data_IF_202540423219
#
_entry.id   IF_202540423219
#
_cell.length_a   1.000
_cell.length_b   1.000
_cell.length_c   1.000
_cell.angle_alpha   90.00
_cell.angle_beta   90.00
_cell.angle_gamma   90.00
#
_symmetry.space_group_name_H-M   'P 1'
#
loop_
_entity.id
_entity.type
_entity.pdbx_description
1 polymer ?
#
# COMPACT_ATOMS: atom_id res chain seq x y z
N UNK A 1 29.99 -24.93 -31.17
CA UNK A 1 30.80 -23.74 -31.57
C UNK A 1 30.72 -22.34 -32.04
N UNK A 2 30.06 -21.63 -30.81
CA UNK A 2 30.16 -20.28 -30.91
C UNK A 2 29.74 -19.70 -29.19
N UNK A 3 31.39 -19.97 -29.06
CA UNK A 3 31.11 -18.42 -27.71
C UNK A 3 31.83 -17.33 -28.76
N UNK A 4 30.65 -16.39 -28.45
CA UNK A 4 30.72 -14.80 -29.47
C UNK A 4 29.39 -14.27 -28.52
N UNK A 5 29.52 -14.38 -27.44
CA UNK A 5 28.22 -13.50 -26.79
C UNK A 5 28.91 -12.77 -25.69
N UNK A 6 30.14 -12.58 -25.67
CA UNK A 6 30.59 -11.45 -24.39
C UNK A 6 32.52 -10.60 -25.08
N UNK A 7 32.00 -10.25 -25.71
CA UNK A 7 32.75 -8.48 -26.24
C UNK A 7 32.58 -7.83 -24.94
N UNK A 8 33.61 -7.74 -23.96
CA UNK A 8 33.51 -6.46 -23.07
C UNK A 8 33.60 -4.98 -23.41
N UNK A 9 32.61 -4.55 -24.23
CA UNK A 9 32.92 -2.99 -24.52
C UNK A 9 31.45 -2.57 -25.23
N UNK A 10 30.92 -3.54 -26.35
CA UNK A 10 29.39 -3.10 -26.63
C UNK A 10 28.38 -2.72 -25.63
N UNK A 11 28.24 -1.22 -25.70
CA UNK A 11 26.91 -0.40 -25.23
C UNK A 11 25.71 -1.50 -25.72
N UNK A 12 25.22 -2.01 -25.22
CA UNK A 12 23.48 -2.36 -25.52
C UNK A 12 22.77 -1.24 -26.47
N UNK A 13 22.03 -1.07 -27.72
CA UNK A 13 21.53 0.10 -28.14
C UNK A 13 20.38 0.74 -27.74
N UNK A 14 19.83 -0.14 -26.91
CA UNK A 14 18.97 0.13 -25.67
C UNK A 14 19.28 0.69 -25.00
N UNK A 15 20.70 0.22 -24.46
CA UNK A 15 21.24 1.25 -22.89
C UNK A 15 21.34 2.78 -23.44
N UNK A 16 21.69 2.93 -24.81
CA UNK A 16 22.48 4.14 -25.50
C UNK A 16 21.17 5.10 -25.53
N UNK A 17 20.25 3.91 -26.50
CA UNK A 17 18.87 5.12 -26.26
C UNK A 17 18.39 5.21 -25.23
N UNK A 18 18.12 4.75 -23.94
CA UNK A 18 18.05 5.28 -22.95
C UNK A 18 18.60 6.43 -21.91
N UNK A 19 19.69 6.32 -22.03
CA UNK A 19 20.78 7.29 -21.59
C UNK A 19 20.58 8.69 -22.01
N UNK A 20 20.23 8.33 -23.91
CA UNK A 20 19.80 9.54 -24.56
C UNK A 20 18.88 10.54 -24.35
N UNK A 21 17.68 9.52 -23.88
CA UNK A 21 15.98 9.91 -23.60
C UNK A 21 16.26 10.61 -22.03
N UNK A 22 17.06 9.95 -21.29
CA UNK A 22 17.13 9.85 -20.40
C UNK A 22 17.90 11.73 -19.64
N UNK A 23 19.22 12.03 -20.94
CA UNK A 23 19.47 13.15 -21.42
C UNK A 23 18.68 14.44 -21.61
N UNK A 24 17.63 13.66 -22.46
CA UNK A 24 16.96 15.03 -23.08
C UNK A 24 16.06 15.39 -21.78
N UNK A 25 15.49 14.00 -21.21
CA UNK A 25 14.66 14.33 -19.78
C UNK A 25 15.35 15.84 -19.17
N UNK A 26 16.35 15.67 -18.47
CA UNK A 26 17.00 16.62 -17.53
C UNK A 26 17.29 17.74 -18.31
N UNK A 27 17.70 17.60 -19.76
CA UNK A 27 17.89 19.07 -20.23
C UNK A 27 16.95 19.44 -20.26
N UNK A 28 15.60 18.94 -20.49
CA UNK A 28 13.42 19.74 -20.26
C UNK A 28 13.66 19.97 -18.81
N UNK A 29 14.19 19.11 -18.06
CA UNK A 29 13.68 19.73 -16.72
C UNK A 29 14.84 20.63 -16.35
N UNK A 30 15.85 21.21 -16.05
CA UNK A 30 16.47 22.18 -15.84
C UNK A 30 16.00 23.51 -17.14
N UNK A 31 15.66 22.78 -18.01
CA UNK A 31 15.20 24.39 -18.88
C UNK A 31 14.05 24.85 -18.31
N UNK A 32 13.10 24.00 -17.93
CA UNK A 32 11.42 24.54 -17.60
C UNK A 32 11.82 24.84 -16.24
N UNK A 33 12.38 24.11 -14.96
CA UNK A 33 12.46 24.16 -13.50
C UNK A 33 13.93 24.31 -13.06
N UNK A 34 15.17 25.04 -14.11
CA UNK A 34 16.13 25.10 -13.40
C UNK A 34 16.43 25.99 -12.32
N UNK A 35 15.57 27.03 -12.03
CA UNK A 35 15.35 28.07 -10.56
C UNK A 35 14.38 27.21 -9.64
N UNK A 36 14.14 26.46 -9.61
CA UNK A 36 13.42 25.22 -8.67
C UNK A 36 14.51 24.92 -8.14
N UNK A 37 15.37 24.50 -8.65
CA UNK A 37 16.61 23.85 -8.15
C UNK A 37 17.53 24.35 -7.62
N UNK A 38 17.90 25.87 -7.56
CA UNK A 38 18.03 26.57 -6.99
C UNK A 38 17.63 26.93 -5.68
N UNK A 39 16.36 26.94 -5.25
CA UNK A 39 15.67 27.17 -3.89
C UNK A 39 15.67 25.68 -3.07
N UNK A 40 16.08 24.47 -3.67
CA UNK A 40 16.71 23.51 -2.79
C UNK A 40 17.10 23.94 -1.39
N UNK A 41 18.65 24.77 -1.34
CA UNK A 41 18.69 25.37 -0.09
C UNK A 41 17.78 26.09 0.74
N UNK A 42 16.71 26.78 0.46
CA UNK A 42 15.94 27.67 0.52
C UNK A 42 14.99 26.45 1.92
N UNK A 43 15.12 25.07 1.45
CA UNK A 43 13.98 23.71 2.14
C UNK A 43 15.50 23.16 3.22
N UNK A 44 16.34 23.83 3.41
CA UNK A 44 17.73 23.12 4.16
C UNK A 44 17.47 24.62 5.27
N UNK A 45 16.70 23.97 6.49
CA UNK A 45 16.70 25.44 7.51
C UNK A 45 15.75 25.46 8.47
N UNK A 46 15.04 27.22 8.14
CA UNK A 46 13.71 27.25 8.87
C UNK A 46 12.36 26.89 7.90
N UNK A 47 12.19 25.28 7.46
CA UNK A 47 11.06 24.92 6.98
C UNK A 47 9.76 25.88 7.23
N UNK A 48 9.05 26.98 7.23
CA UNK A 48 8.49 27.99 7.39
C UNK A 48 8.56 28.36 8.52
N UNK A 49 9.69 28.98 9.29
CA UNK A 49 10.22 30.09 9.87
C UNK A 49 10.38 29.28 11.93
N UNK A 50 9.43 27.97 12.38
CA UNK A 50 9.62 26.99 13.19
C UNK A 50 10.68 26.19 13.45
N UNK A 51 11.40 25.54 14.26
CA UNK A 51 11.88 24.62 14.85
C UNK A 51 11.92 23.43 14.18
N UNK A 52 12.71 22.95 13.34
CA UNK A 52 13.41 21.50 12.75
C UNK A 52 12.75 20.30 13.52
N UNK A 53 12.98 20.46 15.10
CA UNK A 53 12.27 19.31 16.00
C UNK A 53 11.35 20.62 17.08
N UNK A 54 9.99 20.09 17.44
CA UNK A 54 9.35 20.23 18.19
C UNK A 54 8.28 19.34 18.48
N UNK A 55 7.12 19.87 18.92
CA UNK A 55 6.03 18.66 19.62
C UNK A 55 5.42 17.79 18.51
N UNK A 56 5.53 18.43 16.96
CA UNK A 56 4.72 17.67 15.80
C UNK A 56 5.23 16.26 15.77
N UNK A 57 7.08 16.03 16.34
CA UNK A 57 7.45 14.86 16.16
C UNK A 57 7.19 13.85 17.23
N UNK A 58 6.53 14.38 17.81
CA UNK A 58 5.91 13.21 19.19
C UNK A 58 4.64 13.12 18.74
N UNK A 59 3.96 13.92 17.83
CA UNK A 59 2.61 13.35 17.35
C UNK A 59 2.62 12.45 15.66
N UNK A 60 3.61 12.71 15.61
CA UNK A 60 4.26 12.00 13.92
C UNK A 60 4.66 10.57 14.82
N UNK A 61 5.57 11.02 15.76
CA UNK A 61 5.81 9.43 15.94
C UNK A 61 4.75 8.41 17.00
N UNK A 62 3.55 9.04 17.31
CA UNK A 62 2.43 8.68 18.03
C UNK A 62 1.78 7.69 17.21
N UNK A 63 1.93 8.60 15.63
CA UNK A 63 0.88 8.56 14.41
C UNK A 63 1.51 7.05 14.13
N UNK A 64 2.86 7.06 13.82
CA UNK A 64 3.93 5.85 13.12
C UNK A 64 3.35 4.74 14.26
N UNK A 65 2.89 4.71 15.72
CA UNK A 65 3.51 3.43 16.67
C UNK A 65 1.30 2.92 16.49
N UNK A 66 0.69 3.60 15.69
CA UNK A 66 -0.71 3.77 15.79
C UNK A 66 -0.82 2.77 14.33
N UNK A 67 -0.01 3.41 13.55
CA UNK A 67 -0.23 3.24 12.22
C UNK A 67 0.11 1.14 11.94
N UNK A 68 1.37 1.17 13.00
CA UNK A 68 2.11 -0.08 12.84
C UNK A 68 1.12 -1.04 13.65
N UNK A 69 0.97 -0.54 14.98
CA UNK A 69 -0.85 -1.25 15.45
C UNK A 69 -1.61 -1.75 14.50
N UNK A 70 -2.29 -1.22 13.62
CA UNK A 70 -3.36 -0.99 12.86
C UNK A 70 -2.92 -1.98 11.57
N UNK A 71 -1.33 -1.90 11.13
CA UNK A 71 -1.21 -3.05 10.34
C UNK A 71 -0.90 -4.39 10.86
N UNK A 72 -0.24 -4.44 11.90
CA UNK A 72 -0.31 -5.60 12.81
C UNK A 72 -1.69 -6.49 12.94
N UNK A 73 -2.59 -5.31 13.06
CA UNK A 73 -4.52 -5.89 13.43
C UNK A 73 -4.85 -6.54 12.09
N UNK A 74 -4.28 -5.82 10.87
CA UNK A 74 -4.78 -6.17 9.74
C UNK A 74 -3.77 -7.68 9.21
N UNK A 75 -2.65 -7.76 9.16
CA UNK A 75 -2.17 -9.02 9.51
C UNK A 75 -2.37 -9.75 10.07
N UNK A 76 -3.16 -9.83 11.84
CA UNK A 76 -3.51 -10.95 12.21
C UNK A 76 -4.43 -11.55 12.01
N UNK A 77 -5.68 -10.44 11.68
CA UNK A 77 -6.77 -11.18 10.99
C UNK A 77 -6.90 -11.61 9.23
N UNK A 78 -6.07 -11.01 8.62
CA UNK A 78 -6.15 -11.60 7.37
C UNK A 78 -4.86 -12.97 7.18
N UNK A 79 -4.20 -12.87 8.14
CA UNK A 79 -3.20 -14.54 8.08
C UNK A 79 -4.15 -15.25 8.51
N UNK A 80 -5.31 -15.21 9.79
CA UNK A 80 -6.44 -16.45 10.18
C UNK A 80 -7.20 -16.59 9.13
N UNK A 81 -7.65 -16.04 8.01
CA UNK A 81 -8.26 -15.74 6.57
C UNK A 81 -7.57 -16.64 5.70
N UNK A 82 -6.36 -16.78 5.09
CA UNK A 82 -5.41 -16.96 4.43
C UNK A 82 -4.91 -18.25 4.71
N UNK A 83 -4.29 -18.42 5.94
CA UNK A 83 -3.91 -19.89 6.04
C UNK A 83 -5.07 -20.76 6.36
N UNK A 84 -6.26 -20.35 6.96
CA UNK A 84 -7.85 -21.74 6.81
C UNK A 84 -7.87 -21.95 5.41
N UNK A 85 -8.46 -20.57 4.41
CA UNK A 85 -8.71 -21.25 3.13
C UNK A 85 -7.33 -21.32 1.97
N UNK A 86 -6.17 -21.48 2.00
CA UNK A 86 -5.28 -22.02 1.55
C UNK A 86 -4.68 -22.72 1.83
N UNK A 87 -4.67 -23.10 3.05
CA UNK A 87 -3.71 -24.62 3.80
C UNK A 87 -2.70 -24.18 3.71
N UNK A 88 -1.35 -25.01 4.13
CA UNK A 88 -0.20 -25.29 4.47
C UNK A 88 0.35 -25.31 3.04
N UNK A 89 0.02 -26.08 1.79
CA UNK A 89 0.45 -26.25 0.49
C UNK A 89 0.36 -24.90 -0.43
N UNK A 90 -0.70 -24.12 -0.29
CA UNK A 90 -0.17 -22.79 -1.38
C UNK A 90 0.55 -22.42 -0.43
N UNK A 91 1.25 -22.03 0.67
CA UNK A 91 2.00 -21.77 1.35
C UNK A 91 3.51 -21.81 0.88
N UNK A 92 3.82 -22.72 0.42
CA UNK A 92 5.16 -23.42 0.01
C UNK A 92 5.48 -22.92 -1.58
N UNK A 93 4.07 -22.98 -2.29
CA UNK A 93 4.41 -21.85 -3.92
C UNK A 93 4.14 -20.94 -3.95
N UNK A 94 3.79 -20.14 -3.19
CA UNK A 94 4.02 -18.13 -2.52
C UNK A 94 5.77 -18.31 -2.26
N UNK A 95 6.04 -16.99 -2.63
CA UNK A 95 7.32 -16.52 -1.66
C UNK A 95 6.78 -16.10 -0.01
N UNK A 96 7.44 -15.88 0.78
CA UNK A 96 7.26 -16.11 2.02
C UNK A 96 6.68 -14.72 2.16
N UNK A 97 7.09 -13.34 1.33
CA UNK A 97 6.31 -12.34 1.46
C UNK A 97 5.28 -11.56 1.08
N UNK A 98 5.02 -12.68 -0.06
CA UNK A 98 3.50 -12.62 -1.06
C UNK A 98 2.64 -13.26 0.18
N UNK A 99 2.81 -13.83 0.62
CA UNK A 99 1.55 -14.03 1.75
C UNK A 99 1.73 -13.33 3.15
N UNK A 100 2.50 -12.67 3.43
CA UNK A 100 2.22 -11.63 4.36
C UNK A 100 1.52 -10.36 3.76
N UNK A 101 1.82 -10.00 2.40
CA UNK A 101 1.45 -9.18 1.94
C UNK A 101 -0.09 -9.52 1.39
N UNK A 102 -0.61 -10.69 1.16
CA UNK A 102 -2.19 -11.24 1.16
C UNK A 102 -2.69 -11.23 2.07
N UNK A 103 -2.06 -11.49 3.14
CA UNK A 103 -2.72 -11.08 4.49
C UNK A 103 -2.96 -10.07 4.80
N UNK A 104 -2.02 -9.17 4.98
CA UNK A 104 -1.93 -7.44 4.92
C UNK A 104 -3.35 -7.10 4.33
N UNK A 105 -3.62 -7.33 3.25
CA UNK A 105 -4.77 -6.96 2.31
C UNK A 105 -5.58 -7.23 2.42
N UNK A 106 -6.02 -8.45 3.03
CA UNK A 106 -7.16 -9.20 3.25
C UNK A 106 -7.69 -8.60 5.05
N UNK A 107 -6.68 -8.52 5.49
CA UNK A 107 -6.93 -7.94 6.75
C UNK A 107 -7.89 -6.53 6.69
N UNK A 108 -6.64 -5.54 5.37
CA UNK A 108 -6.89 -4.53 5.51
C UNK A 108 -8.67 -4.13 5.24
N UNK A 109 -8.85 -5.00 4.15
CA UNK A 109 -10.56 -5.39 3.55
C UNK A 109 -11.60 -5.61 4.46
N UNK A 110 -10.80 -6.78 5.37
CA UNK A 110 -11.87 -7.05 6.11
C UNK A 110 -12.55 -5.96 7.41
N UNK A 111 -10.61 -5.18 7.76
CA UNK A 111 -11.18 -4.52 8.89
C UNK A 111 -11.99 -3.09 8.44
N UNK A 112 -11.92 -2.65 7.06
CA UNK A 112 -12.79 -1.49 6.09
C UNK A 112 -14.01 -1.69 6.76
N UNK A 113 -14.30 -3.02 6.38
CA UNK A 113 -15.45 -3.40 6.13
C UNK A 113 -16.24 -3.86 7.49
N UNK A 114 -15.68 -4.14 8.78
CA UNK A 114 -15.88 -3.83 10.06
C UNK A 114 -16.25 -2.64 10.51
N UNK A 115 -15.13 -1.57 10.35
CA UNK A 115 -15.73 -0.40 10.66
C UNK A 115 -16.68 0.18 9.97
N UNK A 116 -17.25 0.34 8.81
CA UNK A 116 -18.71 0.39 7.98
C UNK A 116 -19.32 0.41 8.91
N UNK A 117 -19.35 -1.29 9.22
CA UNK A 117 -20.63 -1.72 9.60
C UNK A 117 -20.74 -0.94 11.16
N UNK A 118 -19.79 -0.95 12.02
CA UNK A 118 -19.77 -0.17 13.30
C UNK A 118 -20.39 1.27 13.28
N UNK A 119 -19.45 1.71 11.98
CA UNK A 119 -20.43 3.11 11.58
C UNK A 119 -21.88 3.02 11.36
N UNK A 120 -22.69 2.19 10.67
CA UNK A 120 -24.11 2.21 10.85
C UNK A 120 -24.72 2.21 11.97
N UNK A 121 -23.90 1.17 13.06
CA UNK A 121 -24.43 0.80 14.32
C UNK A 121 -24.41 2.19 15.52
N UNK A 122 -23.76 3.41 14.96
CA UNK A 122 -23.65 4.25 15.94
C UNK A 122 -22.51 3.89 17.09
N UNK A 123 -21.38 2.69 16.62
CA UNK A 123 -20.27 2.75 17.42
C UNK A 123 -18.55 2.92 17.24
N UNK A 124 -18.47 4.37 16.88
CA UNK A 124 -17.72 4.82 16.17
C UNK A 124 -16.87 5.84 17.86
N UNK A 125 -15.86 4.78 18.64
CA UNK A 125 -15.21 5.45 19.96
C UNK A 125 -14.00 4.50 20.09
N UNK A 126 -13.80 5.44 21.16
CA UNK A 126 -12.42 4.88 21.79
C UNK A 126 -12.15 3.84 22.27
N UNK A 127 -13.16 3.22 23.23
CA UNK A 127 -13.48 1.66 23.48
C UNK A 127 -13.57 0.81 22.35
N UNK A 128 -14.36 0.93 21.63
CA UNK A 128 -14.60 -0.01 20.52
C UNK A 128 -13.37 -0.16 19.29
N UNK A 129 -12.43 1.19 19.40
CA UNK A 129 -11.53 0.90 18.49
C UNK A 129 -9.60 0.49 19.33
N UNK A 130 -10.17 0.36 20.57
CA UNK A 130 -9.11 -0.81 21.37
C UNK A 130 -9.38 -2.11 20.89
N UNK A 131 -10.61 -2.26 21.23
CA UNK A 131 -11.15 -3.88 21.37
C UNK A 131 -11.12 -4.31 20.32
N UNK A 132 -10.93 -3.46 18.67
CA UNK A 132 -11.17 -3.67 17.42
C UNK A 132 -9.19 -4.02 17.19
N UNK A 133 -8.79 -3.13 17.67
CA UNK A 133 -7.56 -3.53 18.06
C UNK A 133 -6.38 -4.67 18.64
N UNK A 134 -7.35 -4.95 19.79
CA UNK A 134 -6.66 -6.40 20.67
C UNK A 134 -7.33 -7.73 19.98
N UNK A 135 -8.41 -7.52 19.28
CA UNK A 135 -8.99 -8.53 18.59
C UNK A 135 -7.63 -8.71 17.04
N UNK A 136 -7.35 -7.71 16.42
CA UNK A 136 -7.05 -7.90 15.42
C UNK A 136 -5.43 -8.40 15.93
N UNK A 137 -4.56 -7.75 17.24
CA UNK A 137 -3.07 -8.38 17.06
C UNK A 137 -3.01 -9.86 17.66
N UNK A 138 -4.22 -10.41 18.63
CA UNK A 138 -3.97 -11.81 19.18
C UNK A 138 -4.04 -12.83 17.93
N UNK A 139 -4.76 -12.64 17.13
CA UNK A 139 -4.32 -13.50 15.88
C UNK A 139 -2.58 -13.59 15.14
N UNK A 140 -2.17 -12.22 15.43
CA UNK A 140 -1.18 -11.92 14.38
C UNK A 140 0.18 -12.10 15.13
N UNK A 141 0.32 -11.84 16.63
CA UNK A 141 1.38 -12.88 17.68
C UNK A 141 1.12 -14.45 16.72
N UNK A 142 0.38 -15.29 17.03
CA UNK A 142 0.60 -16.21 16.41
C UNK A 142 0.90 -16.56 15.30
N UNK A 143 0.69 -16.07 13.71
CA UNK A 143 1.17 -15.85 13.08
C UNK A 143 2.63 -15.54 12.79
N UNK A 144 3.32 -14.18 13.90
CA UNK A 144 4.60 -13.84 13.71
C UNK A 144 5.47 -14.79 13.98
N UNK A 145 4.96 -15.59 15.13
CA UNK A 145 5.53 -16.98 15.53
C UNK A 145 5.83 -18.00 14.63
N UNK A 146 4.90 -18.44 13.68
CA UNK A 146 4.63 -19.58 12.82
C UNK A 146 5.62 -18.61 11.43
N UNK A 147 5.14 -17.69 11.06
CA UNK A 147 6.48 -16.62 10.29
C UNK A 147 7.68 -16.65 10.42
N UNK A 148 8.08 -16.16 11.79
CA UNK A 148 9.50 -16.52 12.10
C UNK A 148 10.02 -18.02 11.89
N UNK A 149 9.61 -18.74 12.42
CA UNK A 149 10.29 -20.31 12.35
C UNK A 149 9.88 -20.32 10.96
N UNK A 150 9.07 -20.25 9.95
CA UNK A 150 9.13 -20.56 8.27
C UNK A 150 10.24 -20.09 7.57
N UNK A 151 10.48 -18.49 7.88
CA UNK A 151 11.40 -17.58 7.34
C UNK A 151 12.88 -18.42 7.32
N UNK A 152 12.94 -18.97 9.08
CA UNK A 152 14.24 -19.37 9.43
C UNK A 152 14.42 -20.24 8.55
N UNK A 153 13.29 -21.68 8.58
CA UNK A 153 13.70 -22.92 7.76
C UNK A 153 14.44 -22.89 6.23
N UNK A 154 13.54 -21.64 5.24
CA UNK A 154 13.57 -21.75 4.21
C UNK A 154 14.86 -20.22 3.87
N UNK A 155 15.50 -19.73 4.70
CA UNK A 155 16.43 -18.78 4.20
C UNK A 155 17.47 -19.01 3.59
N UNK A 156 17.49 -19.38 2.14
CA UNK A 156 18.60 -19.04 1.65
C UNK A 156 19.09 -17.91 1.11
N UNK A 157 20.25 -16.89 2.15
CA UNK A 157 20.09 -15.69 1.49
C UNK A 157 20.55 -15.57 0.25
N UNK A 158 19.80 -15.06 -1.01
CA UNK A 158 20.55 -14.74 -2.19
C UNK A 158 21.26 -13.49 -2.24
N UNK A 159 22.65 -13.21 -2.00
CA UNK A 159 23.68 -12.03 -1.92
C UNK A 159 22.99 -10.99 -2.74
N UNK A 160 22.50 -10.25 -3.06
CA UNK A 160 21.89 -8.79 -3.39
C UNK A 160 23.13 -8.03 -3.86
N UNK A 161 23.50 -8.02 -5.25
CA UNK A 161 24.60 -7.40 -6.01
C UNK A 161 24.69 -6.01 -5.14
N UNK A 162 25.75 -5.13 -5.65
CA UNK A 162 26.15 -3.77 -5.32
C UNK A 162 24.62 -2.81 -5.96
N UNK A 163 24.38 -3.39 -7.63
CA UNK A 163 23.55 -3.02 -7.57
C UNK A 163 21.81 -3.19 -7.84
N UNK A 164 21.92 -4.18 -6.94
CA UNK A 164 20.38 -4.40 -6.35
C UNK A 164 20.06 -3.17 -5.00
N UNK A 165 21.53 -2.94 -4.48
CA UNK A 165 21.31 -2.27 -3.00
C UNK A 165 21.47 -0.86 -3.78
N UNK A 166 21.73 -0.91 -4.83
CA UNK A 166 21.54 1.09 -5.56
C UNK A 166 20.01 1.05 -6.26
N UNK A 167 19.61 0.10 -6.91
CA UNK A 167 17.96 0.16 -6.74
C UNK A 167 16.94 0.26 -5.63
N UNK A 168 17.44 -0.56 -4.41
CA UNK A 168 16.48 -0.39 -3.44
C UNK A 168 17.02 1.00 -2.86
N UNK A 169 18.01 1.62 -2.40
CA UNK A 169 18.12 3.45 -2.13
C UNK A 169 17.48 3.79 -2.90
N UNK A 170 17.32 3.83 -3.96
CA UNK A 170 15.98 4.45 -5.06
C UNK A 170 15.10 4.41 -4.67
N UNK A 171 14.58 3.31 -4.56
CA UNK A 171 12.93 2.95 -4.29
C UNK A 171 12.81 4.01 -3.06
N UNK A 172 13.40 3.44 -1.99
CA UNK A 172 13.38 4.03 -0.68
C UNK A 172 13.51 5.55 -0.80
N UNK A 173 14.03 6.53 -1.71
CA UNK A 173 14.07 7.76 -1.88
C UNK A 173 12.28 8.29 -1.71
N UNK A 174 11.58 8.17 -2.65
CA UNK A 174 10.46 8.20 -2.78
C UNK A 174 9.75 8.08 -1.51
N UNK A 175 9.23 6.82 -1.11
CA UNK A 175 9.11 5.89 -0.35
C UNK A 175 9.14 6.76 1.11
N UNK A 176 10.30 6.83 1.28
CA UNK A 176 10.53 7.38 2.83
C UNK A 176 10.14 9.63 3.12
N UNK A 177 10.21 9.65 2.02
CA UNK A 177 9.89 11.26 1.55
C UNK A 177 8.36 11.47 1.67
N UNK A 178 7.33 10.40 0.89
CA UNK A 178 6.59 10.75 0.83
C UNK A 178 5.92 9.66 2.39
N UNK A 179 6.26 9.25 3.20
CA UNK A 179 6.19 8.80 4.77
C UNK A 179 6.37 10.19 5.44
N UNK A 180 7.30 11.35 4.90
CA UNK A 180 7.70 12.33 5.92
C UNK A 180 6.24 13.09 5.54
N UNK A 181 6.27 13.09 4.40
CA UNK A 181 5.04 14.20 4.17
C UNK A 181 3.57 13.90 4.78
N UNK A 182 3.62 12.28 4.69
CA UNK A 182 2.24 11.64 4.90
C UNK A 182 1.81 12.26 6.47
N UNK A 183 3.30 12.06 7.33
CA UNK A 183 3.08 12.59 8.65
C UNK A 183 2.82 13.80 9.03
N UNK A 184 3.28 14.77 7.97
CA UNK A 184 2.73 16.48 8.06
C UNK A 184 1.29 16.89 7.94
N UNK A 185 0.98 17.94 8.92
CA UNK A 185 -0.27 18.70 8.57
C UNK A 185 -1.04 18.32 7.23
N UNK A 186 -2.29 17.80 6.76
CA UNK A 186 -2.62 17.41 5.42
C UNK A 186 -2.84 18.85 4.80
N UNK A 187 -2.02 19.13 3.82
CA UNK A 187 -2.72 20.13 2.70
C UNK A 187 -2.80 19.73 1.91
N UNK A 188 -3.29 18.80 1.49
CA UNK A 188 -4.22 17.91 -0.16
C UNK A 188 -5.31 18.22 0.00
N UNK A 189 -6.51 18.84 -0.84
CA UNK A 189 -7.43 19.48 -1.41
C UNK A 189 -8.10 18.33 -0.83
N UNK A 190 -8.35 17.48 -1.62
CA UNK A 190 -9.29 15.97 -1.45
C UNK A 190 -9.26 15.88 0.59
N UNK A 191 -7.88 15.49 0.98
CA UNK A 191 -8.19 15.15 2.17
C UNK A 191 -8.74 15.93 3.40
N UNK A 192 -8.17 17.59 2.82
CA UNK A 192 -9.13 18.85 3.41
C UNK A 192 -10.56 18.59 3.26
N UNK A 193 -11.02 18.37 1.78
CA UNK A 193 -12.38 18.10 1.54
C UNK A 193 -13.16 16.67 2.01
N UNK A 194 -12.46 15.29 2.22
CA UNK A 194 -13.11 14.49 2.92
C UNK A 194 -12.35 13.72 3.26
N UNK A 195 -11.27 13.16 2.64
CA UNK A 195 -10.50 11.83 3.08
C UNK A 195 -10.24 12.12 4.74
N UNK A 196 -10.14 13.06 5.31
CA UNK A 196 -9.95 13.15 6.68
C UNK A 196 -11.14 14.04 7.35
N UNK A 197 -11.61 14.78 6.48
CA UNK A 197 -12.96 15.81 7.30
C UNK A 197 -14.47 15.12 7.46
N UNK A 198 -14.61 13.86 6.36
CA UNK A 198 -15.87 13.15 6.64
C UNK A 198 -15.44 12.43 7.82
N UNK A 199 -13.92 11.76 7.43
CA UNK A 199 -13.72 10.79 9.00
C UNK A 199 -13.93 11.61 10.51
N UNK A 200 -13.32 12.35 10.67
CA UNK A 200 -13.14 13.08 11.56
C UNK A 200 -15.18 13.87 11.66
N UNK A 201 -15.86 14.17 10.86
CA UNK A 201 -17.09 14.37 11.72
C UNK A 201 -18.00 13.05 12.04
N UNK A 202 -17.48 11.90 11.19
CA UNK A 202 -17.98 10.54 11.41
C UNK A 202 -17.48 10.31 13.13
N UNK A 203 -16.19 10.37 13.30
CA UNK A 203 -15.74 10.12 14.50
C UNK A 203 -16.44 11.09 15.99
N UNK A 204 -16.25 12.80 15.40
CA UNK A 204 -17.34 12.99 16.19
C UNK A 204 -18.71 13.26 16.54
N UNK A 205 -19.55 12.44 15.66
CA UNK A 205 -20.87 12.25 15.75
C UNK A 205 -21.35 10.09 16.62
N UNK A 206 -20.09 10.11 16.37
CA UNK A 206 -19.83 8.73 17.13
C UNK A 206 -20.44 7.28 15.64
N UNK A 207 -21.21 7.57 14.44
CA UNK A 207 -21.73 7.14 13.65
C UNK A 207 -20.97 7.41 12.09
N UNK A 208 -21.60 6.72 11.24
CA UNK A 208 -21.35 7.16 9.92
C UNK A 208 -22.74 7.85 8.96
N UNK A 209 -23.44 7.82 9.73
CA UNK A 209 -24.74 9.03 9.45
C UNK A 209 -24.11 10.59 8.99
N UNK A 210 -25.40 11.02 8.00
CA UNK A 210 -25.36 11.75 7.13
C UNK A 210 -24.30 13.01 7.74
N UNK A 211 -23.98 13.45 6.74
CA UNK A 211 -23.00 14.86 7.29
C UNK A 211 -23.63 16.04 6.33
N UNK A 212 -24.57 17.39 6.98
CA UNK A 212 -24.90 17.62 6.44
C UNK A 212 -23.53 19.20 5.68
N UNK A 213 -24.23 19.46 4.09
CA UNK A 213 -23.47 19.85 3.41
C UNK A 213 -21.96 19.68 2.64
N UNK A 214 -22.06 18.30 3.35
CA UNK A 214 -20.68 17.24 2.58
C UNK A 214 -21.51 16.19 1.47
N UNK A 215 -21.08 16.09 0.20
CA UNK A 215 -21.95 15.21 -0.28
C UNK A 215 -20.70 14.24 -0.50
N UNK A 216 -19.45 14.41 -0.27
CA UNK A 216 -18.31 13.32 0.18
C UNK A 216 -18.66 12.11 0.54
N UNK A 217 -19.59 12.32 1.41
CA UNK A 217 -19.75 11.13 2.75
C UNK A 217 -20.71 10.39 2.26
N UNK A 218 -20.81 10.60 0.62
CA UNK A 218 -21.74 9.36 -0.07
C UNK A 218 -21.07 8.89 -0.52
N UNK A 219 -19.50 8.98 -0.93
CA UNK A 219 -18.80 8.35 -1.70
C UNK A 219 -18.41 6.87 -1.28
N UNK A 220 -17.65 6.33 -1.83
CA UNK A 220 -17.30 4.85 -1.79
C UNK A 220 -15.98 5.45 -0.71
N UNK A 221 -16.06 4.95 0.92
CA UNK A 221 -15.23 5.43 2.00
C UNK A 221 -15.04 4.52 2.65
N UNK A 222 -13.89 3.19 1.46
CA UNK A 222 -13.60 1.81 2.09
C UNK A 222 -12.16 2.47 3.03
N UNK A 223 -11.35 2.56 1.77
CA UNK A 223 -10.15 3.34 2.68
C UNK A 223 -10.31 4.09 3.81
N UNK A 224 -10.77 5.17 3.49
CA UNK A 224 -11.03 6.13 4.95
C UNK A 224 -11.42 5.87 6.15
N UNK A 225 -12.18 4.53 6.03
CA UNK A 225 -12.54 3.42 7.45
C UNK A 225 -11.05 2.87 8.33
N UNK A 226 -10.13 3.23 7.65
CA UNK A 226 -8.96 2.58 7.93
C UNK A 226 -8.55 4.54 9.09
N UNK A 227 -8.81 5.46 8.66
CA UNK A 227 -8.83 7.19 8.55
C UNK A 227 -9.40 6.81 10.06
N UNK A 228 -10.70 6.50 10.02
CA UNK A 228 -11.54 6.74 11.11
C UNK A 228 -11.40 5.69 12.75
N UNK A 229 -10.33 4.40 12.15
CA UNK A 229 -9.67 3.80 13.20
C UNK A 229 -8.19 4.19 14.03
N UNK A 230 -7.85 5.08 12.67
CA UNK A 230 -6.35 6.00 12.97
C UNK A 230 -6.80 7.14 14.15
N UNK A 231 -7.48 7.97 13.83
CA UNK A 231 -8.04 9.08 14.53
C UNK A 231 -8.87 8.84 15.69
N UNK A 232 -9.86 7.24 16.23
CA UNK A 232 -10.24 7.10 17.54
C UNK A 232 -8.85 6.49 18.11
N UNK A 233 -7.93 6.17 17.69
CA UNK A 233 -6.70 5.07 18.37
C UNK A 233 -5.62 6.71 18.88
N UNK A 234 -5.81 7.79 18.31
CA UNK A 234 -4.64 8.78 18.01
C UNK A 234 -5.26 10.15 18.91
N UNK A 235 -6.56 10.17 19.06
CA UNK A 235 -7.42 10.74 19.75
C UNK A 235 -7.03 11.74 20.89
N UNK A 236 -7.06 10.45 22.09
CA UNK A 236 -6.16 10.43 23.26
C UNK A 236 -4.49 11.27 23.27
N UNK A 237 -3.86 11.06 22.45
CA UNK A 237 -2.92 11.70 22.37
C UNK A 237 -3.08 13.17 21.02
N UNK A 238 -3.38 13.45 20.97
CA UNK A 238 -4.15 15.20 20.35
C UNK A 238 -4.82 14.95 19.13
N UNK A 239 -5.50 15.66 18.65
CA UNK A 239 -6.12 15.98 17.11
C UNK A 239 -4.91 16.02 15.72
N UNK A 240 -3.60 15.83 16.01
CA UNK A 240 -2.60 16.08 14.99
C UNK A 240 -1.73 14.59 15.38
N UNK A 241 -2.04 14.41 16.58
CA UNK A 241 -1.40 12.69 16.14
C UNK A 241 -2.79 11.78 15.84
N UNK A 242 -4.04 11.73 15.96
CA UNK A 242 -4.68 11.51 14.84
C UNK A 242 -4.63 11.61 13.05
N UNK A 243 -4.69 12.30 12.92
CA UNK A 243 -4.08 13.37 11.52
C UNK A 243 -2.64 12.81 11.05
N UNK A 244 -1.59 12.18 11.89
CA UNK A 244 -0.49 11.93 11.68
C UNK A 244 -0.33 10.26 11.07
N UNK A 245 -1.39 9.60 12.21
CA UNK A 245 -2.10 8.40 12.58
C UNK A 245 -2.43 7.81 11.14
N UNK A 246 -3.78 8.90 10.78
CA UNK A 246 -4.46 8.80 9.82
C UNK A 246 -3.70 8.84 8.37
N UNK A 247 -2.87 9.69 8.34
CA UNK A 247 -2.30 9.82 7.16
C UNK A 247 -1.07 8.67 6.93
N UNK A 248 -0.20 7.84 8.01
CA UNK A 248 0.47 6.61 8.40
C UNK A 248 -0.08 5.77 8.20
N UNK A 249 -1.63 5.43 8.25
CA UNK A 249 -2.36 4.14 8.10
C UNK A 249 -2.63 4.40 6.26
N UNK A 250 -2.83 5.59 5.89
CA UNK A 250 -3.43 4.98 4.28
C UNK A 250 -1.77 5.07 3.27
N UNK A 251 -1.09 5.51 3.88
CA UNK A 251 0.48 5.63 3.56
C UNK A 251 1.24 3.71 3.43
N UNK A 252 0.67 3.40 4.62
CA UNK A 252 1.38 1.79 4.34
C UNK A 252 0.60 1.26 2.96
N UNK A 253 -0.21 1.61 2.47
CA UNK A 253 -0.71 0.87 1.20
C UNK A 253 0.35 1.14 0.43
N UNK A 254 1.31 1.99 0.07
CA UNK A 254 2.36 2.35 -0.51
C UNK A 254 3.45 1.37 -0.98
N UNK A 255 4.26 1.11 0.60
CA UNK A 255 4.89 0.03 0.62
C UNK A 255 4.35 -1.53 0.28
N UNK A 256 3.38 -1.48 0.73
CA UNK A 256 2.74 -3.05 0.62
C UNK A 256 2.57 -3.06 -1.44
N UNK A 257 2.32 -1.89 -1.91
CA UNK A 257 1.89 -2.33 -3.77
C UNK A 257 3.42 -2.69 -3.66
N UNK A 258 4.46 -1.87 -3.59
CA UNK A 258 5.78 -2.50 -4.07
C UNK A 258 6.07 -3.90 -3.37
N UNK A 259 6.15 -3.61 -2.69
CA UNK A 259 6.24 -5.53 -2.14
C UNK A 259 5.81 -6.61 -2.76
N UNK A 260 4.25 -6.49 -3.64
CA UNK A 260 3.34 -6.43 -4.59
C UNK A 260 3.85 -7.38 -5.40
N UNK A 261 4.31 -6.12 -6.23
CA UNK A 261 4.71 -6.02 -7.55
C UNK A 261 5.54 -6.95 -7.41
N UNK A 262 6.84 -6.83 -6.52
CA UNK A 262 8.06 -7.71 -6.17
C UNK A 262 7.55 -9.23 -6.10
N UNK A 263 6.91 -9.33 -4.72
CA UNK A 263 6.44 -10.11 -4.85
C UNK A 263 6.05 -11.20 -5.96
N UNK A 264 4.87 -10.67 -6.97
CA UNK A 264 4.11 -10.83 -8.18
C UNK A 264 4.77 -11.31 -8.82
N UNK A 265 6.14 -10.41 -9.45
CA UNK A 265 6.78 -11.17 -10.22
C UNK A 265 7.60 -11.67 -9.74
N UNK A 266 8.61 -12.01 -9.18
CA UNK A 266 8.97 -13.31 -8.68
C UNK A 266 8.70 -14.39 -8.91
N UNK A 267 6.85 -14.58 -8.18
CA UNK A 267 6.23 -15.36 -8.20
C UNK A 267 6.25 -16.08 -9.70
N UNK A 268 6.02 -15.29 -10.93
CA UNK A 268 6.36 -15.43 -12.64
C UNK A 268 7.26 -15.71 -12.78
N UNK A 269 8.87 -16.26 -12.77
CA UNK A 269 9.81 -16.46 -12.52
C UNK A 269 11.19 -15.62 -13.23
N UNK A 270 10.72 -14.20 -12.72
CA UNK A 270 10.97 -13.27 -12.60
C UNK A 270 12.73 -12.70 -12.14
N UNK A 271 13.65 -12.90 -12.42
CA UNK A 271 14.85 -12.73 -11.57
C UNK A 271 14.99 -11.50 -10.39
N UNK A 272 15.39 -11.72 -9.49
CA UNK A 272 15.48 -10.41 -8.08
C UNK A 272 15.87 -9.42 -8.48
N UNK A 273 16.81 -8.90 -9.88
CA UNK A 273 17.23 -7.69 -10.45
C UNK A 273 16.02 -6.97 -10.88
N UNK A 274 15.80 -7.75 -12.04
CA UNK A 274 14.41 -7.39 -13.17
C UNK A 274 12.93 -7.30 -11.79
N UNK A 275 13.09 -7.97 -10.97
CA UNK A 275 11.97 -7.70 -10.20
C UNK A 275 12.31 -6.14 -9.10
N UNK A 276 13.09 -5.86 -8.91
CA UNK A 276 13.30 -4.65 -8.26
C UNK A 276 13.52 -3.50 -9.21
N UNK A 277 14.14 -3.62 -10.52
CA UNK A 277 13.42 -2.78 -11.65
C UNK A 277 12.23 -2.60 -11.86
N UNK A 278 11.20 -2.90 -11.39
CA UNK A 278 9.55 -3.28 -11.52
C UNK A 278 8.89 -2.10 -10.33
N UNK A 279 9.79 -2.57 -9.01
CA UNK A 279 9.81 -2.00 -8.18
C UNK A 279 10.08 -0.76 -7.85
N UNK A 280 11.40 -0.42 -8.46
CA UNK A 280 11.50 1.11 -8.57
C UNK A 280 10.84 1.78 -10.33
N UNK A 281 10.41 1.26 -10.61
CA UNK A 281 9.77 1.98 -11.43
C UNK A 281 8.10 2.38 -11.41
N UNK A 282 7.52 1.56 -10.48
CA UNK A 282 6.17 2.34 -10.08
C UNK A 282 6.83 3.34 -8.86
N UNK A 283 7.69 2.60 -7.89
CA UNK A 283 7.91 3.78 -6.92
C UNK A 283 8.20 5.18 -7.28
N UNK A 284 8.93 5.25 -8.10
CA UNK A 284 9.49 6.48 -9.05
C UNK A 284 8.72 7.39 -10.39
N UNK A 285 6.96 6.50 -9.91
CA UNK A 285 5.97 7.42 -10.36
C UNK A 285 5.59 9.18 -9.81
N UNK A 286 6.03 9.95 -10.36
CA UNK A 286 5.10 11.35 -9.28
C UNK A 286 4.43 11.05 -8.99
N UNK A 287 3.41 10.62 -9.26
CA UNK A 287 2.33 10.79 -9.23
C UNK A 287 1.56 9.67 -8.25
N UNK A 288 2.49 8.44 -8.09
CA UNK A 288 2.42 7.40 -7.00
C UNK A 288 3.34 8.51 -5.25
N UNK A 289 4.18 8.83 -5.73
CA UNK A 289 4.56 9.74 -4.25
C UNK A 289 3.45 10.79 -4.18
N UNK A 290 3.30 11.78 -4.83
CA UNK A 290 1.76 12.69 -4.72
C UNK A 290 0.56 11.64 -3.72
N UNK A 291 0.18 10.73 -4.20
CA UNK A 291 -0.51 9.82 -3.69
C UNK A 291 -0.31 10.03 -2.31
N UNK A 292 0.31 9.04 -2.24
CA UNK A 292 1.11 8.67 -0.56
C UNK A 292 1.41 9.57 0.16
N UNK A 293 1.87 10.60 -0.12
CA UNK A 293 2.06 11.74 0.56
C UNK A 293 1.03 12.41 1.08
N UNK A 294 -0.22 12.57 0.26
CA UNK A 294 -1.47 13.53 0.34
C UNK A 294 -2.44 12.60 0.91
N UNK A 295 -2.32 11.20 1.41
CA UNK A 295 -3.30 10.58 2.20
C UNK A 295 -4.24 10.25 1.31
N UNK A 296 -4.29 9.70 -0.23
CA UNK A 296 -5.27 9.61 -0.68
C UNK A 296 -5.32 8.21 -1.16
N UNK A 297 -6.52 8.07 -1.48
CA UNK A 297 -6.89 5.91 -1.16
C UNK A 297 -6.39 5.42 -2.77
N UNK A 298 -5.97 6.33 -4.05
CA UNK A 298 -5.24 5.30 -5.50
C UNK A 298 -4.47 4.16 -5.12
N UNK A 299 -3.17 4.10 -4.18
CA UNK A 299 -2.37 3.27 -3.57
C UNK A 299 -3.18 2.02 -3.14
N UNK A 300 -4.24 2.33 -2.11
CA UNK A 300 -4.93 1.14 -1.60
C UNK A 300 -5.91 0.46 -2.86
N UNK A 301 -6.52 0.85 -3.76
CA UNK A 301 -6.74 0.66 -4.76
C UNK A 301 -6.04 0.30 -5.99
N UNK A 302 -4.86 0.38 -5.83
CA UNK A 302 -3.61 -0.17 -7.13
C UNK A 302 -3.54 -1.51 -6.29
N UNK A 303 -3.08 -1.66 -4.77
CA UNK A 303 -2.77 -2.72 -4.20
C UNK A 303 -4.07 -3.94 -4.23
N UNK A 304 -5.52 -3.59 -3.82
CA UNK A 304 -6.10 -4.30 -4.39
C UNK A 304 -6.31 -4.92 -5.65
N UNK A 305 -7.00 -4.08 -6.62
CA UNK A 305 -6.27 -4.41 -8.11
C UNK A 305 -5.49 -5.33 -8.47
N UNK A 306 -4.08 -5.34 -8.13
CA UNK A 306 -3.04 -5.66 -8.31
C UNK A 306 -2.87 -7.32 -7.51
N UNK A 307 -3.40 -7.34 -6.43
CA UNK A 307 -3.43 -8.51 -5.84
C UNK A 307 -4.96 -9.65 -6.46
N UNK A 308 -5.63 -8.96 -7.00
CA UNK A 308 -6.87 -9.49 -7.75
C UNK A 308 -6.51 -10.07 -9.10
N UNK A 309 -5.61 -9.61 -9.55
CA UNK A 309 -4.59 -9.53 -10.53
C UNK A 309 -3.72 -10.93 -10.37
N UNK A 310 -3.27 -10.95 -9.69
CA UNK A 310 -2.62 -12.21 -9.21
C UNK A 310 -3.37 -13.19 -8.95
N UNK A 311 -4.62 -13.31 -7.91
CA UNK A 311 -4.88 -14.27 -7.43
C UNK A 311 -5.96 -14.52 -9.11
N UNK A 312 -6.36 -13.98 -9.71
CA UNK A 312 -6.75 -14.48 -10.96
C UNK A 312 -5.77 -15.22 -11.98
N UNK A 313 -4.42 -14.83 -11.66
CA UNK A 313 -3.49 -15.51 -12.22
C UNK A 313 -3.13 -16.90 -12.28
N UNK A 314 -3.44 -17.10 -10.69
CA UNK A 314 -3.92 -18.25 -9.42
C UNK A 314 -4.81 -19.59 -10.14
N UNK A 315 -5.86 -18.49 -10.13
CA UNK A 315 -7.00 -19.17 -10.77
C UNK A 315 -7.00 -20.06 -12.53
N UNK A 316 -6.27 -19.12 -12.86
CA UNK A 316 -6.50 -19.35 -14.14
C UNK A 316 -5.51 -20.59 -14.48
N UNK A 317 -4.39 -21.01 -13.97
CA UNK A 317 -3.44 -21.88 -13.70
C UNK A 317 -4.07 -23.05 -13.26
N UNK A 318 -5.06 -22.97 -12.08
CA UNK A 318 -5.35 -24.20 -11.20
C UNK A 318 -6.44 -24.67 -11.34
N UNK A 319 -7.43 -23.32 -11.79
CA UNK A 319 -9.26 -23.71 -11.91
C UNK A 319 -9.68 -23.76 -10.19
N UNK A 320 -8.86 -23.29 -9.42
CA UNK A 320 -9.13 -23.36 -7.72
C UNK A 320 -10.03 -22.70 -7.62
N UNK A 321 -11.25 -23.03 -7.18
CA UNK A 321 -12.62 -22.07 -6.93
C UNK A 321 -11.51 -20.91 -5.47
N UNK A 322 -10.87 -21.24 -4.40
CA UNK A 322 -10.00 -20.72 -4.03
C UNK A 322 -9.69 -19.29 -3.92
N UNK A 323 -8.96 -19.14 -5.04
CA UNK A 323 -8.30 -18.18 -5.68
C UNK A 323 -9.37 -16.82 -6.03
N UNK A 324 -10.94 -17.39 -6.56
CA UNK A 324 -11.81 -16.77 -6.58
C UNK A 324 -12.01 -16.39 -5.72
N UNK A 325 -12.37 -16.72 -4.66
CA UNK A 325 -12.45 -15.51 -3.08
C UNK A 325 -11.76 -14.79 -2.98
N UNK A 326 -10.47 -14.91 -3.27
CA UNK A 326 -9.52 -13.86 -3.32
C UNK A 326 -9.78 -12.61 -4.13
N UNK A 327 -9.78 -12.69 -5.57
CA UNK A 327 -10.92 -12.03 -6.42
C UNK A 327 -11.77 -11.33 -6.01
N UNK A 328 -12.81 -11.71 -5.42
CA UNK A 328 -14.17 -11.25 -5.00
C UNK A 328 -13.46 -10.27 -3.77
N UNK A 329 -12.88 -10.69 -2.83
CA UNK A 329 -12.88 -10.04 -1.39
C UNK A 329 -11.74 -8.62 -1.92
N UNK A 330 -10.80 -8.68 -2.45
CA UNK A 330 -9.68 -7.85 -3.32
C UNK A 330 -10.42 -6.38 -4.49
N UNK A 331 -11.18 -7.56 -5.08
CA UNK A 331 -11.95 -6.12 -6.31
C UNK A 331 -13.55 -5.85 -5.63
N UNK A 332 -13.89 -6.02 -4.76
CA UNK A 332 -14.96 -5.54 -3.67
C UNK A 332 -13.97 -4.69 -2.65
N UNK A 333 -13.01 -4.75 -1.89
CA UNK A 333 -12.16 -4.20 -1.42
C UNK A 333 -11.73 -2.47 -2.07
N UNK A 334 -11.45 -2.77 -3.54
CA UNK A 334 -11.43 -2.15 -4.44
C UNK A 334 -12.57 -0.96 -5.11
N UNK A 335 -13.63 -1.60 -5.11
CA UNK A 335 -14.92 -1.29 -4.78
C UNK A 335 -14.98 0.02 -4.15
N UNK A 336 -15.62 -1.17 -2.87
CA UNK A 336 -15.35 0.08 -1.54
C UNK A 336 -14.58 1.17 -1.67
N UNK A 337 -13.45 1.24 -1.86
CA UNK A 337 -13.17 2.52 -2.28
C UNK A 337 -13.08 3.66 -3.37
N UNK A 338 -13.38 3.06 -4.34
CA UNK A 338 -14.10 3.80 -5.84
C UNK A 338 -14.55 3.27 -6.75
N UNK A 339 -15.70 3.31 -6.80
CA UNK A 339 -16.69 2.87 -8.00
C UNK A 339 -16.43 2.87 -9.20
N UNK A 340 -15.33 3.43 -9.77
CA UNK A 340 -14.64 3.44 -10.73
C UNK A 340 -14.11 1.85 -11.14
N UNK A 341 -13.52 0.85 -10.06
CA UNK A 341 -13.27 -0.62 -10.41
C UNK A 341 -14.39 -0.99 -10.76
N UNK A 342 -15.68 -0.73 -10.88
CA UNK A 342 -16.60 -1.52 -11.91
C UNK A 342 -16.33 -1.91 -12.82
N UNK A 343 -15.65 -0.97 -13.86
CA UNK A 343 -15.10 -0.96 -14.91
C UNK A 343 -13.92 -2.20 -15.39
N UNK A 344 -12.84 -2.61 -13.93
CA UNK A 344 -12.20 -3.80 -13.79
C UNK A 344 -13.19 -4.76 -13.66
N UNK A 345 -13.93 -4.90 -12.76
CA UNK A 345 -14.44 -5.90 -12.87
C UNK A 345 -15.57 -6.68 -13.74
N UNK A 346 -15.69 -5.52 -14.31
CA UNK A 346 -16.45 -6.34 -16.00
C UNK A 346 -15.42 -7.12 -16.74
N UNK A 347 -14.01 -6.28 -16.40
CA UNK A 347 -12.89 -6.89 -17.56
C UNK A 347 -12.24 -8.18 -16.99
N UNK A 348 -12.22 -8.78 -15.70
CA UNK A 348 -12.46 -9.77 -15.07
C UNK A 348 -13.24 -10.99 -15.08
N UNK A 349 -14.84 -10.61 -14.91
CA UNK A 349 -15.43 -11.36 -15.39
C UNK A 349 -15.63 -11.81 -16.77
N UNK A 350 -15.58 -11.05 -18.07
CA UNK A 350 -14.78 -11.35 -19.22
C UNK A 350 -13.74 -12.43 -19.37
N UNK A 351 -13.09 -12.44 -18.61
CA UNK A 351 -11.66 -12.84 -18.34
C UNK A 351 -12.33 -14.78 -18.26
N UNK A 352 -12.51 -14.35 -16.78
CA UNK A 352 -13.49 -15.98 -15.80
C UNK A 352 -14.15 -16.52 -17.15
N UNK A 353 -15.63 -15.56 -17.62
CA UNK A 353 -16.01 -16.45 -18.56
C UNK A 353 -15.51 -16.93 -19.36
N UNK A 354 -14.61 -16.15 -20.54
CA UNK A 354 -13.71 -17.09 -21.88
C UNK A 354 -12.76 -17.95 -21.03
N UNK A 355 -12.33 -18.70 -20.23
CA UNK A 355 -11.41 -19.32 -19.62
C UNK A 355 -12.51 -20.43 -19.15
N UNK A 356 -13.29 -20.19 -18.69
CA UNK A 356 -14.36 -21.57 -17.73
C UNK A 356 -15.12 -22.12 -18.81
N UNK A 357 -15.48 -21.19 -20.16
CA UNK A 357 -15.71 -21.70 -21.49
C UNK A 357 -14.65 -22.86 -21.94
N UNK A 358 -13.62 -22.91 -21.90
CA UNK A 358 -12.45 -23.38 -22.50
C UNK A 358 -12.16 -24.64 -22.23
N UNK A 359 -12.63 -24.69 -21.41
CA UNK A 359 -12.65 -26.27 -20.26
C UNK A 359 -14.06 -26.99 -20.33
N UNK A 360 -15.06 -26.28 -20.95
CA UNK A 360 -16.73 -27.06 -21.27
C UNK A 360 -16.53 -27.69 -22.53
#
# INVERSE_FOLDING_TARGET
MSKDLNKPGTFSLAAVAVAAWAGVLLIAFFANRGEDVDKLGQFVGNLGGGPLAGAGIFDSFVGLLIAGAIAAAWFGIGNLIVSRAFGPDASNENSHLLNVILSLAVGAAVWSLVWFLLGLAGLYSRPVAVVALVLGLLPAIVGLIKFKNAANANSEPQPGGVFDKLLLVLAAVPVLLSLIASLAPPTAKDTLLYHFSVPKAFVAQGSSAFIEGNIASYLALGTEMHVVWAMLLGGPFGERAGEAASGAAVWLFFPLLLAAVFGFARSAGITRRWSLIAVLMVATVPTAYHVAASAYIDLALALYVLLAVFALTRWWRSLESRWLILVAIFLGAALASKLTTLFVIAAFALVIMMRARSEA
#
